data_IF_090205509990
#
_entry.id   IF_090205509990
#
_cell.length_a   1.000
_cell.length_b   1.000
_cell.length_c   1.000
_cell.angle_alpha   90.00
_cell.angle_beta   90.00
_cell.angle_gamma   90.00
#
_symmetry.space_group_name_H-M   'P 1'
#
loop_
_entity.id
_entity.type
_entity.pdbx_description
1 polymer ?
#
# COMPACT_ATOMS: atom_id res chain seq x y z
N UNK A 1 65.95 -63.21 -50.65
CA UNK A 1 65.57 -62.02 -51.52
C UNK A 1 64.96 -61.72 -50.55
N UNK A 2 65.16 -60.67 -50.06
CA UNK A 2 64.67 -59.10 -49.79
C UNK A 2 63.55 -59.47 -49.18
N UNK A 3 63.68 -59.32 -47.87
CA UNK A 3 62.08 -59.31 -46.61
C UNK A 3 62.05 -57.79 -46.32
N UNK A 4 61.35 -56.79 -46.45
CA UNK A 4 61.03 -55.54 -46.09
C UNK A 4 60.59 -55.73 -44.61
N UNK A 5 61.25 -55.01 -43.43
CA UNK A 5 59.89 -55.10 -42.14
C UNK A 5 59.73 -53.75 -42.35
N UNK A 6 58.64 -53.77 -42.47
CA UNK A 6 58.01 -52.57 -42.18
C UNK A 6 57.31 -52.13 -40.75
N UNK A 7 58.41 -51.29 -39.64
CA UNK A 7 58.26 -50.93 -38.29
C UNK A 7 57.25 -50.01 -38.37
N UNK A 8 56.02 -50.28 -37.52
CA UNK A 8 54.44 -49.77 -37.31
C UNK A 8 55.35 -49.23 -35.66
N UNK A 9 55.42 -47.70 -36.13
CA UNK A 9 55.37 -47.04 -34.61
C UNK A 9 54.42 -46.15 -34.22
N UNK A 10 53.48 -47.21 -33.38
CA UNK A 10 52.43 -46.35 -32.90
C UNK A 10 52.75 -45.27 -32.12
N UNK A 11 52.74 -44.14 -32.04
CA UNK A 11 52.49 -42.73 -31.94
C UNK A 11 50.89 -42.55 -30.83
N UNK A 12 51.71 -42.57 -29.22
CA UNK A 12 50.65 -42.82 -28.15
C UNK A 12 50.93 -40.98 -28.08
N UNK A 13 50.10 -40.17 -28.50
CA UNK A 13 49.68 -39.46 -28.00
C UNK A 13 49.03 -39.85 -26.57
N UNK A 14 49.37 -38.31 -25.47
CA UNK A 14 48.27 -38.88 -24.62
C UNK A 14 46.76 -37.88 -24.75
N UNK A 15 45.95 -38.06 -24.67
CA UNK A 15 44.80 -37.24 -24.42
C UNK A 15 44.96 -36.72 -23.55
N UNK A 16 45.50 -35.17 -23.19
CA UNK A 16 45.21 -34.62 -22.60
C UNK A 16 44.13 -33.80 -22.37
N UNK A 17 42.74 -34.71 -21.49
CA UNK A 17 41.90 -34.01 -21.03
C UNK A 17 42.17 -32.78 -20.21
N UNK A 18 41.96 -31.20 -21.30
CA UNK A 18 41.63 -30.11 -20.34
C UNK A 18 40.62 -30.08 -19.78
N UNK A 19 40.20 -30.57 -18.48
CA UNK A 19 39.16 -30.26 -17.54
C UNK A 19 38.80 -28.72 -17.69
N UNK A 20 38.19 -28.28 -18.63
CA UNK A 20 37.62 -26.74 -18.41
C UNK A 20 37.07 -26.73 -17.36
N UNK A 21 37.53 -26.72 -16.05
CA UNK A 21 36.98 -25.60 -14.94
C UNK A 21 36.08 -24.36 -15.51
N UNK A 22 35.20 -24.95 -16.17
CA UNK A 22 34.39 -23.29 -16.25
C UNK A 22 33.88 -23.02 -13.95
N UNK A 23 34.70 -21.79 -14.00
CA UNK A 23 34.43 -21.11 -12.68
C UNK A 23 32.45 -21.24 -12.69
N UNK A 24 32.24 -22.03 -11.72
CA UNK A 24 30.93 -22.01 -11.19
C UNK A 24 30.63 -20.83 -11.23
N UNK A 25 30.20 -19.83 -11.86
CA UNK A 25 29.54 -18.34 -11.11
C UNK A 25 28.06 -18.98 -10.10
N UNK A 26 28.77 -19.06 -8.99
CA UNK A 26 27.63 -19.37 -8.00
C UNK A 26 26.26 -18.34 -8.27
N UNK A 27 25.65 -18.30 -8.78
CA UNK A 27 24.61 -17.80 -8.33
C UNK A 27 24.38 -17.09 -7.02
N UNK A 28 24.98 -15.80 -7.70
CA UNK A 28 24.60 -15.09 -6.12
C UNK A 28 23.24 -15.28 -5.69
N UNK A 29 23.13 -15.24 -4.60
CA UNK A 29 21.18 -15.55 -3.91
C UNK A 29 21.03 -14.52 -4.07
N UNK A 30 19.46 -14.36 -4.18
CA UNK A 30 18.87 -13.27 -4.31
C UNK A 30 19.09 -12.41 -2.68
N UNK A 31 18.44 -11.01 -3.06
CA UNK A 31 19.09 -10.86 -3.96
C UNK A 31 20.87 -10.15 -4.15
N UNK A 32 20.96 -9.91 -5.43
CA UNK A 32 22.53 -9.73 -5.92
C UNK A 32 22.85 -8.25 -6.29
N UNK A 33 21.74 -7.64 -6.02
CA UNK A 33 21.48 -6.35 -6.63
C UNK A 33 20.35 -5.48 -5.65
N UNK A 34 20.30 -4.45 -6.02
CA UNK A 34 19.61 -3.21 -5.48
C UNK A 34 17.91 -3.51 -5.47
N UNK A 35 17.04 -3.27 -4.82
CA UNK A 35 16.11 -3.55 -5.04
C UNK A 35 14.66 -1.87 -4.98
N UNK A 36 14.21 -2.16 -5.87
CA UNK A 36 13.28 -0.57 -5.87
C UNK A 36 11.84 -0.69 -5.83
N UNK A 37 11.50 -0.07 -4.60
CA UNK A 37 10.35 0.15 -3.99
C UNK A 37 9.61 1.15 -4.26
N UNK A 38 8.35 0.63 -5.43
CA UNK A 38 7.89 1.54 -5.74
C UNK A 38 6.05 1.76 -4.91
N UNK A 39 6.30 3.44 -4.88
CA UNK A 39 5.15 3.95 -3.79
C UNK A 39 4.45 4.44 -4.84
N UNK A 40 3.03 4.46 -5.19
CA UNK A 40 2.19 4.69 -6.38
C UNK A 40 1.11 6.22 -5.51
N UNK A 41 2.15 7.23 -4.37
CA UNK A 41 1.82 8.14 -4.18
C UNK A 41 2.99 9.07 -4.43
N UNK A 42 2.53 9.97 -3.72
CA UNK A 42 3.58 11.64 -3.76
C UNK A 42 4.23 11.01 -2.36
N UNK A 43 5.45 12.12 -2.12
CA UNK A 43 6.03 11.70 -0.90
C UNK A 43 5.00 12.68 0.19
N UNK A 44 5.43 11.91 1.49
CA UNK A 44 5.22 12.69 2.48
C UNK A 44 4.01 12.40 3.41
N UNK A 45 3.06 11.39 2.36
CA UNK A 45 1.47 10.75 2.93
C UNK A 45 2.02 9.21 3.47
N UNK A 46 1.08 8.40 3.86
CA UNK A 46 0.89 7.57 4.44
C UNK A 46 1.53 6.27 3.66
N UNK A 47 1.58 5.93 2.84
CA UNK A 47 1.75 4.86 1.96
C UNK A 47 3.78 5.11 1.86
N UNK A 48 3.74 6.50 1.22
CA UNK A 48 5.66 6.61 1.30
C UNK A 48 5.93 6.75 2.41
N UNK A 49 5.75 6.97 3.83
CA UNK A 49 6.30 7.03 5.27
C UNK A 49 6.70 5.90 5.63
N UNK A 50 5.42 4.75 5.20
CA UNK A 50 5.57 3.30 5.62
C UNK A 50 6.38 2.22 4.29
N UNK A 51 6.43 3.23 3.22
CA UNK A 51 7.58 2.41 2.08
C UNK A 51 8.80 2.46 2.77
N UNK A 52 9.19 3.99 2.79
CA UNK A 52 10.46 4.13 3.29
C UNK A 52 11.12 3.34 4.64
N UNK A 53 9.93 3.21 5.76
CA UNK A 53 10.14 2.23 6.95
C UNK A 53 10.48 0.75 6.75
N UNK A 54 9.56 0.20 5.35
CA UNK A 54 9.78 -0.94 5.27
C UNK A 54 11.30 -0.96 3.94
N UNK A 55 11.81 -0.18 3.13
CA UNK A 55 12.68 0.12 2.70
C UNK A 55 13.84 0.01 3.29
N UNK A 56 14.19 0.66 4.69
CA UNK A 56 15.41 0.73 5.80
C UNK A 56 15.26 -0.54 6.36
N UNK A 57 14.43 -1.26 6.52
CA UNK A 57 14.37 -2.91 6.99
C UNK A 57 14.66 -3.31 6.34
N UNK A 58 14.21 -4.18 5.01
CA UNK A 58 14.80 -4.67 3.77
C UNK A 58 16.06 -4.55 3.22
N UNK A 59 16.39 -3.46 3.44
CA UNK A 59 18.17 -2.73 2.97
C UNK A 59 19.31 -3.34 4.24
N UNK A 60 18.83 -3.29 5.70
CA UNK A 60 19.32 -3.69 6.42
C UNK A 60 19.49 -5.00 6.93
N UNK A 61 18.13 -6.09 6.55
CA UNK A 61 18.09 -7.06 6.78
C UNK A 61 18.71 -8.09 5.68
N UNK A 62 18.51 -7.22 4.26
CA UNK A 62 19.06 -8.39 2.94
C UNK A 62 20.18 -7.76 2.61
N UNK A 63 21.22 -6.83 3.20
CA UNK A 63 22.31 -6.46 3.33
C UNK A 63 22.39 -6.21 1.55
N UNK A 64 21.10 -5.38 0.85
CA UNK A 64 21.78 -4.50 -0.84
C UNK A 64 20.66 -3.08 -0.36
N UNK A 65 21.28 -2.37 -0.88
CA UNK A 65 20.06 -1.18 -1.37
C UNK A 65 18.55 -1.45 -1.38
N UNK A 66 17.94 -0.60 -0.96
CA UNK A 66 16.43 -0.43 -1.48
C UNK A 66 16.21 1.02 -1.92
N UNK A 67 15.91 1.19 -2.94
CA UNK A 67 15.80 2.60 -3.32
C UNK A 67 13.92 2.57 -3.82
N UNK A 68 13.85 3.98 -2.43
CA UNK A 68 11.85 4.12 -2.68
C UNK A 68 12.39 5.44 -4.02
N UNK A 69 11.37 4.31 -4.88
CA UNK A 69 10.38 5.92 -6.27
C UNK A 69 8.95 6.37 -5.99
N UNK A 70 8.62 7.36 -5.99
CA UNK A 70 7.17 7.56 -5.70
C UNK A 70 6.99 7.69 -7.00
N UNK A 71 5.99 7.10 -7.91
CA UNK A 71 4.98 7.14 -8.87
C UNK A 71 3.34 7.35 -8.80
N UNK A 72 3.07 8.48 -8.58
CA UNK A 72 1.59 8.31 -8.00
C UNK A 72 0.94 8.74 -9.94
N UNK A 73 -0.47 8.57 -9.48
CA UNK A 73 -1.70 9.15 -10.31
C UNK A 73 -2.45 7.67 -11.00
N UNK A 74 -3.74 7.99 -11.01
CA UNK A 74 -4.74 7.37 -11.38
C UNK A 74 -4.97 6.55 -9.88
N UNK A 75 -5.40 6.78 -9.32
CA UNK A 75 -5.78 6.18 -8.09
C UNK A 75 -4.65 4.72 -7.31
N UNK A 76 -3.02 5.41 -7.99
CA UNK A 76 -2.13 4.52 -7.85
C UNK A 76 -1.94 3.65 -8.44
N UNK A 77 -2.56 3.15 -9.52
CA UNK A 77 -2.12 2.32 -10.68
C UNK A 77 -1.28 2.08 -11.76
N UNK A 78 -0.63 3.79 -11.83
CA UNK A 78 0.23 4.26 -12.59
C UNK A 78 1.64 3.36 -11.69
N UNK A 79 1.57 3.96 -11.14
CA UNK A 79 3.21 3.60 -9.76
C UNK A 79 3.08 1.59 -10.11
N UNK A 80 1.80 1.05 -9.29
CA UNK A 80 1.90 -0.86 -9.62
C UNK A 80 2.10 -1.04 -11.04
N UNK A 81 1.27 -0.43 -12.00
CA UNK A 81 1.70 -1.14 -13.66
C UNK A 81 3.25 -0.63 -13.33
N UNK A 82 3.72 0.33 -13.43
CA UNK A 82 5.36 0.43 -13.31
C UNK A 82 6.04 -0.76 -12.50
N UNK A 83 5.44 -1.11 -11.80
CA UNK A 83 6.03 -2.33 -10.68
C UNK A 83 5.92 -3.31 -12.06
N UNK A 84 4.98 -3.80 -11.92
CA UNK A 84 4.30 -5.22 -12.72
C UNK A 84 4.94 -5.38 -14.25
N UNK A 85 5.71 -4.16 -14.58
CA UNK A 85 6.23 -4.33 -16.29
C UNK A 85 7.62 -4.07 -15.69
N UNK A 86 8.11 -4.06 -14.86
CA UNK A 86 9.67 -3.84 -14.65
C UNK A 86 9.94 -5.52 -13.21
N UNK A 87 8.85 -5.51 -12.91
CA UNK A 87 9.49 -6.67 -11.55
C UNK A 87 9.20 -8.11 -11.90
N UNK A 88 9.60 -8.65 -12.73
CA UNK A 88 9.60 -10.33 -13.29
C UNK A 88 10.52 -10.48 -12.63
N UNK A 89 11.90 -10.54 -11.90
CA UNK A 89 12.79 -10.95 -11.29
C UNK A 89 12.66 -10.78 -10.04
N UNK A 90 11.39 -9.94 -8.92
CA UNK A 90 11.54 -9.52 -7.62
C UNK A 90 12.41 -8.51 -7.24
N UNK A 91 13.26 -7.52 -8.50
CA UNK A 91 14.00 -6.53 -8.15
C UNK A 91 12.86 -5.32 -8.35
N UNK A 92 11.35 -5.35 -8.21
CA UNK A 92 10.92 -4.30 -8.32
C UNK A 92 9.95 -4.60 -7.37
N UNK A 93 9.56 -4.37 -6.63
CA UNK A 93 8.54 -4.36 -5.74
C UNK A 93 7.56 -3.38 -5.64
N UNK A 94 6.54 -2.95 -4.59
CA UNK A 94 5.62 -1.81 -4.76
C UNK A 94 4.75 -1.81 -3.51
N UNK A 95 4.15 -0.58 -3.15
CA UNK A 95 3.20 -0.44 -2.52
C UNK A 95 2.12 -0.66 -2.43
N UNK A 96 1.40 -1.40 -2.09
CA UNK A 96 -0.40 -1.56 -2.57
C UNK A 96 -1.11 -0.78 -1.70
N UNK A 97 -2.04 0.01 -1.78
CA UNK A 97 -3.11 0.38 -0.88
C UNK A 97 -4.32 0.23 -1.46
N UNK A 98 -5.26 0.18 -0.61
CA UNK A 98 -6.57 -0.16 -0.39
C UNK A 98 -7.39 0.83 -1.80
N UNK A 99 -6.91 1.58 -1.61
CA UNK A 99 -7.47 2.56 -3.26
C UNK A 99 -6.92 2.03 -4.09
N UNK A 100 -5.78 1.65 -4.40
CA UNK A 100 -5.35 0.69 -5.82
C UNK A 100 -6.29 -0.68 -5.73
N UNK A 101 -6.48 -1.14 -4.65
CA UNK A 101 -7.10 -2.28 -4.76
C UNK A 101 -8.90 -2.32 -5.07
N UNK A 102 -9.17 -1.20 -4.73
CA UNK A 102 -10.54 -0.75 -4.74
C UNK A 102 -10.54 -0.37 -6.19
N UNK A 103 -9.76 -0.53 -7.69
CA UNK A 103 -10.26 -0.04 -8.01
C UNK A 103 -10.83 -1.42 -9.17
N UNK A 104 -9.91 -2.25 -8.80
CA UNK A 104 -10.20 -4.00 -8.83
C UNK A 104 -11.52 -4.60 -8.98
N UNK A 105 -12.72 -3.31 -8.24
CA UNK A 105 -13.80 -3.36 -8.37
C UNK A 105 -14.95 -3.02 -9.25
N UNK A 106 -14.20 -1.98 -10.07
CA UNK A 106 -14.70 -1.45 -11.27
C UNK A 106 -14.17 -2.46 -12.68
N UNK A 107 -15.34 -2.01 -13.88
CA UNK A 107 -15.51 -2.76 -14.99
C UNK A 107 -14.35 -1.99 -15.45
N UNK A 108 -13.12 -2.53 -16.41
CA UNK A 108 -12.48 -1.70 -17.11
C UNK A 108 -11.22 -0.77 -16.00
N UNK A 109 -11.44 -1.88 -15.21
CA UNK A 109 -10.07 -1.33 -13.97
C UNK A 109 -8.60 -0.82 -14.69
N UNK A 110 -8.19 -0.21 -14.54
CA UNK A 110 -6.49 0.11 -15.03
C UNK A 110 -5.58 -0.56 -14.21
N UNK A 111 -5.89 -1.42 -12.99
CA UNK A 111 -5.29 -2.46 -12.69
C UNK A 111 -6.16 -3.35 -11.93
N UNK A 112 -5.30 -4.74 -12.48
CA UNK A 112 -5.83 -5.90 -11.88
C UNK A 112 -4.73 -7.34 -10.44
N UNK A 113 -6.09 -7.26 -9.58
CA UNK A 113 -5.14 -7.54 -8.31
C UNK A 113 -4.60 -9.24 -8.72
N UNK A 114 -5.15 -9.78 -9.73
CA UNK A 114 -4.52 -11.02 -10.10
C UNK A 114 -2.94 -10.54 -10.67
N UNK A 115 -2.51 -9.73 -11.12
CA UNK A 115 -1.28 -9.39 -11.42
C UNK A 115 -0.19 -9.36 -10.23
N UNK A 116 -0.43 -8.77 -9.27
CA UNK A 116 0.65 -9.15 -8.34
C UNK A 116 0.33 -10.53 -6.75
N UNK A 117 1.16 -10.72 -6.36
CA UNK A 117 1.67 -11.58 -5.33
C UNK A 117 1.85 -10.72 -3.96
N UNK A 118 0.51 -10.68 -3.07
CA UNK A 118 1.27 -9.66 -2.06
C UNK A 118 2.40 -10.91 -0.76
N UNK A 119 3.08 -9.74 -0.42
CA UNK A 119 4.36 -9.77 0.20
C UNK A 119 3.89 -10.10 1.54
N UNK A 120 3.00 -9.11 2.44
CA UNK A 120 2.66 -9.08 3.48
C UNK A 120 1.56 -7.85 3.81
N UNK A 121 0.96 -7.79 4.48
CA UNK A 121 0.00 -6.63 4.73
C UNK A 121 0.88 -6.08 6.02
N UNK A 122 1.07 -4.70 6.35
CA UNK A 122 2.11 -3.88 6.70
C UNK A 122 0.94 -3.22 7.59
N UNK A 123 -0.19 -1.92 7.39
CA UNK A 123 -0.98 -1.83 8.10
C UNK A 123 -2.30 -1.99 7.85
N UNK A 124 -3.16 -1.62 8.71
CA UNK A 124 -4.66 -1.69 8.41
C UNK A 124 -4.87 -0.57 9.99
N UNK A 125 -5.63 0.45 9.14
CA UNK A 125 -6.21 1.97 9.64
C UNK A 125 -7.49 2.32 9.58
N UNK A 126 -8.25 2.63 10.08
CA UNK A 126 -9.84 3.11 10.29
C UNK A 126 -9.73 4.58 9.36
N UNK A 127 -10.53 4.72 8.62
CA UNK A 127 -10.47 6.18 8.16
C UNK A 127 -11.30 6.87 8.80
N UNK A 128 -11.29 7.95 8.53
CA UNK A 128 -12.01 9.58 8.94
C UNK A 128 -12.30 10.72 8.18
N UNK A 129 -13.01 11.05 8.83
CA UNK A 129 -13.53 13.00 8.11
C UNK A 129 -13.21 13.49 9.09
N UNK A 130 -12.07 14.64 8.80
CA UNK A 130 -11.55 15.59 9.28
C UNK A 130 -11.54 17.12 8.84
N UNK A 131 -11.78 18.11 9.60
CA UNK A 131 -12.02 19.46 9.38
C UNK A 131 -11.10 20.25 9.75
N UNK A 132 -11.00 21.17 9.18
CA UNK A 132 -9.98 22.13 10.17
C UNK A 132 -10.75 23.13 11.53
N UNK A 133 -9.56 22.88 12.18
CA UNK A 133 -9.79 22.97 14.00
C UNK A 133 -10.46 24.10 14.03
N UNK A 134 -10.78 25.67 13.71
CA UNK A 134 -10.84 26.75 13.50
C UNK A 134 -12.73 26.60 12.62
N UNK A 135 -13.14 25.81 12.03
CA UNK A 135 -14.33 25.88 11.15
C UNK A 135 -15.25 26.19 12.56
N UNK A 136 -16.56 26.47 12.16
CA UNK A 136 -18.01 26.59 13.23
C UNK A 136 -18.46 25.22 13.20
N UNK A 137 -18.75 24.23 12.19
CA UNK A 137 -18.80 22.86 12.39
C UNK A 137 -17.70 22.21 13.31
N UNK A 138 -18.71 21.82 14.41
CA UNK A 138 -17.86 21.12 15.74
C UNK A 138 -18.07 19.62 15.88
N UNK A 139 -19.13 19.44 15.36
CA UNK A 139 -19.26 17.61 15.41
C UNK A 139 -19.85 16.92 14.29
N UNK A 140 -20.29 15.86 14.33
CA UNK A 140 -20.88 15.01 13.27
C UNK A 140 -22.26 15.40 13.00
N UNK A 141 -22.23 15.97 14.07
CA UNK A 141 -24.26 15.98 14.00
C UNK A 141 -24.73 17.30 13.50
N UNK A 142 -23.44 18.91 13.62
CA UNK A 142 -23.52 19.63 13.19
C UNK A 142 -23.22 19.65 11.65
N UNK A 143 -22.16 18.62 11.00
CA UNK A 143 -22.14 18.48 9.66
C UNK A 143 -23.15 18.22 8.50
N UNK A 144 -24.04 16.99 9.67
CA UNK A 144 -25.16 16.07 9.23
C UNK A 144 -26.26 17.34 8.93
N UNK A 145 -26.32 18.13 10.16
CA UNK A 145 -27.48 19.15 9.98
C UNK A 145 -27.11 20.31 8.72
N UNK A 146 -25.95 20.67 8.49
CA UNK A 146 -25.31 21.94 7.32
C UNK A 146 -25.68 20.74 6.27
N UNK A 147 -25.30 19.60 5.91
CA UNK A 147 -25.18 18.61 4.96
C UNK A 147 -26.66 18.86 4.33
N UNK A 148 -27.54 18.33 5.32
CA UNK A 148 -29.39 18.44 4.97
C UNK A 148 -29.80 19.54 4.79
N UNK A 149 -29.16 21.06 5.36
CA UNK A 149 -30.11 22.12 4.69
C UNK A 149 -29.74 22.58 3.73
N UNK A 150 -28.17 22.08 3.25
CA UNK A 150 -27.84 22.65 1.67
C UNK A 150 -27.34 21.56 1.46
N UNK A 151 -27.56 20.66 0.55
CA UNK A 151 -26.95 19.35 -0.35
C UNK A 151 -26.07 19.93 -1.16
N UNK A 152 -25.24 19.02 -1.23
CA UNK A 152 -24.08 18.94 -2.32
C UNK A 152 -23.00 20.79 -1.75
N UNK A 153 -23.18 21.39 -0.62
CA UNK A 153 -22.22 22.26 -0.59
C UNK A 153 -20.97 22.20 0.44
N UNK A 154 -20.92 21.18 0.53
CA UNK A 154 -19.57 20.56 1.35
C UNK A 154 -18.75 20.10 0.39
N UNK A 155 -17.60 20.26 0.58
CA UNK A 155 -16.74 19.50 -0.46
C UNK A 155 -15.68 18.36 0.82
N UNK A 156 -15.18 17.58 0.18
CA UNK A 156 -14.52 16.81 0.55
C UNK A 156 -13.35 16.48 -0.42
N UNK A 157 -12.46 16.51 0.36
CA UNK A 157 -10.70 16.58 -0.80
C UNK A 157 -10.47 14.67 -0.22
N UNK A 158 -10.54 14.24 -1.60
CA UNK A 158 -10.26 12.34 -1.21
C UNK A 158 -8.76 11.96 -2.07
N UNK A 159 -8.73 10.86 -2.52
CA UNK A 159 -7.49 10.16 -3.08
C UNK A 159 -7.55 10.51 -4.37
N UNK A 160 -9.04 10.27 -4.65
CA UNK A 160 -9.07 9.88 -6.19
C UNK A 160 -10.60 9.66 -6.58
N UNK A 161 -10.61 9.24 -7.75
CA UNK A 161 -11.96 8.46 -8.31
C UNK A 161 -11.52 6.62 -8.38
N UNK A 162 -12.85 6.18 -7.96
CA UNK A 162 -12.90 4.80 -7.59
C UNK A 162 -12.24 4.26 -6.48
N UNK A 163 -11.75 5.62 -5.48
CA UNK A 163 -11.29 4.94 -4.19
C UNK A 163 -12.13 4.80 -2.81
N UNK A 164 -11.78 4.29 -1.78
CA UNK A 164 -12.74 3.97 -0.39
C UNK A 164 -13.30 5.13 0.08
N UNK A 165 -12.04 6.83 -0.41
CA UNK A 165 -12.58 7.48 -0.18
C UNK A 165 -13.93 8.10 -0.52
N UNK A 166 -14.17 7.97 -1.58
CA UNK A 166 -15.27 8.01 -2.89
C UNK A 166 -16.73 7.18 -2.69
N UNK A 167 -16.33 5.88 -2.46
CA UNK A 167 -17.11 4.97 -2.59
C UNK A 167 -18.26 5.62 -1.02
N UNK A 168 -16.92 5.92 0.09
CA UNK A 168 -17.95 6.24 1.68
C UNK A 168 -18.41 7.42 1.46
N UNK A 169 -17.88 8.58 0.52
CA UNK A 169 -18.53 9.37 0.21
C UNK A 169 -20.18 9.10 -0.36
N UNK A 170 -20.10 8.97 -1.23
CA UNK A 170 -21.49 8.35 -2.24
C UNK A 170 -22.06 7.46 -1.12
N UNK A 171 -21.62 6.51 -0.22
CA UNK A 171 -22.90 5.81 0.45
C UNK A 171 -23.51 6.80 1.67
N UNK A 172 -22.58 8.03 1.95
CA UNK A 172 -23.02 8.66 3.12
C UNK A 172 -24.71 9.66 2.55
N UNK A 173 -23.91 9.86 1.16
CA UNK A 173 -25.44 10.43 0.53
C UNK A 173 -26.59 9.66 0.21
N UNK A 174 -25.96 8.14 0.03
CA UNK A 174 -27.75 7.31 0.38
C UNK A 174 -28.24 7.57 1.45
N UNK A 175 -27.37 8.06 3.17
CA UNK A 175 -28.29 8.12 4.48
C UNK A 175 -28.36 9.56 4.51
N UNK A 176 -28.99 10.61 2.91
CA UNK A 176 -28.96 11.76 3.05
C UNK A 176 -27.70 12.89 3.33
N UNK A 177 -26.92 12.25 3.85
CA UNK A 177 -25.24 13.21 3.68
C UNK A 177 -24.88 13.39 2.53
N UNK A 178 -25.07 14.58 1.95
CA UNK A 178 -24.86 15.08 0.76
C UNK A 178 -23.45 15.78 0.24
N UNK A 179 -22.22 15.01 0.25
CA UNK A 179 -21.58 16.01 0.18
C UNK A 179 -20.76 15.52 -1.36
N UNK A 180 -19.64 16.62 -1.44
CA UNK A 180 -19.03 16.60 -3.17
C UNK A 180 -17.46 16.04 -2.50
N UNK A 181 -17.17 15.35 -3.63
CA UNK A 181 -16.35 14.63 -3.78
C UNK A 181 -15.17 15.46 -4.93
N UNK A 182 -14.31 15.78 -4.36
CA UNK A 182 -12.91 16.60 -4.70
C UNK A 182 -11.45 15.74 -4.71
N UNK A 183 -10.79 15.53 -5.61
CA UNK A 183 -9.74 14.50 -6.12
C UNK A 183 -9.03 15.15 -5.89
N UNK A 184 -8.41 14.86 -4.77
CA UNK A 184 -6.32 15.44 -4.88
C UNK A 184 -5.43 14.02 -4.65
N UNK A 185 -4.56 13.93 -5.78
CA UNK A 185 -3.67 12.29 -6.00
C UNK A 185 -2.60 12.82 -5.40
N UNK A 186 -1.70 13.90 -4.80
CA UNK A 186 -0.90 13.94 -3.71
C UNK A 186 -0.98 14.30 -2.62
N UNK A 187 -0.55 14.12 -1.56
CA UNK A 187 -1.41 14.05 -0.41
C UNK A 187 -0.89 15.47 0.42
N UNK A 188 0.24 16.20 0.05
CA UNK A 188 0.30 17.18 0.38
C UNK A 188 -0.15 18.51 -0.25
N UNK A 189 -1.33 18.10 -1.41
CA UNK A 189 -2.27 19.39 -1.82
C UNK A 189 -3.16 18.78 -1.13
N UNK A 190 -4.13 17.75 -0.81
CA UNK A 190 -5.08 17.56 -0.24
C UNK A 190 -4.78 18.33 1.07
N UNK A 191 -3.94 18.06 2.04
CA UNK A 191 -3.43 19.05 3.16
C UNK A 191 -3.93 20.27 3.45
N UNK A 192 -3.43 21.00 2.50
CA UNK A 192 -2.89 22.13 1.89
C UNK A 192 -4.06 23.09 1.60
N UNK A 193 -5.25 22.14 0.92
CA UNK A 193 -6.54 22.42 0.60
C UNK A 193 -7.37 22.74 1.66
N UNK A 194 -7.72 21.51 2.62
CA UNK A 194 -7.90 21.79 3.66
C UNK A 194 -7.70 22.86 4.91
N UNK A 195 -6.34 23.00 4.80
CA UNK A 195 -6.27 24.08 6.06
C UNK A 195 -6.15 25.26 5.61
N UNK A 196 -6.34 25.62 4.38
CA UNK A 196 -6.46 26.52 3.51
C UNK A 196 -8.05 26.71 3.48
N UNK A 197 -8.63 26.06 3.81
CA UNK A 197 -10.01 26.34 3.51
C UNK A 197 -10.78 26.56 2.17
N UNK A 198 -9.93 25.54 0.84
CA UNK A 198 -10.04 25.40 -0.62
C UNK A 198 -11.42 24.70 -0.62
N UNK A 199 -11.71 23.57 1.00
CA UNK A 199 -12.81 22.35 0.72
C UNK A 199 -12.44 22.53 2.55
N UNK A 200 -13.77 21.98 2.66
CA UNK A 200 -14.22 22.09 4.05
C UNK A 200 -13.52 20.50 4.75
N UNK A 201 -13.89 19.34 3.98
CA UNK A 201 -13.54 18.50 4.50
C UNK A 201 -12.04 17.71 4.03
N UNK A 202 -11.21 16.43 5.07
CA UNK A 202 -10.61 15.89 4.48
C UNK A 202 -10.93 14.32 4.47
N UNK A 203 -10.94 13.45 4.11
CA UNK A 203 -10.78 11.68 3.82
C UNK A 203 -9.53 11.39 4.18
N UNK A 204 -9.45 10.93 5.34
CA UNK A 204 -7.67 10.64 5.84
C UNK A 204 -7.46 9.79 6.99
N UNK A 205 -6.63 8.93 7.75
CA UNK A 205 -6.38 7.75 8.69
C UNK A 205 -5.51 9.31 9.44
N UNK A 206 -5.89 9.04 10.68
CA UNK A 206 -5.48 9.47 12.00
C UNK A 206 -3.90 9.78 11.63
N UNK A 207 -3.47 8.28 11.74
CA UNK A 207 -1.38 9.04 11.65
C UNK A 207 -1.51 9.60 10.73
N UNK A 208 -1.44 9.41 8.87
CA UNK A 208 -1.14 10.12 8.39
C UNK A 208 -1.22 11.71 8.63
N UNK A 209 -2.19 12.07 9.17
CA UNK A 209 -2.27 13.70 9.64
C UNK A 209 -1.91 13.94 10.96
N UNK A 210 -1.08 12.85 12.03
CA UNK A 210 -0.66 13.09 13.62
C UNK A 210 -0.57 14.68 13.78
N UNK A 211 0.61 15.28 13.11
CA UNK A 211 1.09 16.51 13.19
C UNK A 211 0.37 17.80 13.07
N UNK A 212 -0.93 17.51 12.05
CA UNK A 212 -1.99 18.40 12.10
C UNK A 212 -2.76 18.14 13.08
N UNK A 213 -2.89 17.32 13.76
CA UNK A 213 -4.06 17.03 14.54
C UNK A 213 -3.55 17.16 16.20
N UNK A 214 -2.17 17.06 16.66
CA UNK A 214 -1.61 17.51 17.80
C UNK A 214 -1.12 18.88 17.38
N UNK A 215 -0.88 19.57 16.54
CA UNK A 215 -0.68 21.14 16.58
C UNK A 215 -2.26 21.91 16.54
N UNK A 216 -3.51 20.95 16.70
CA UNK A 216 -5.12 21.30 16.55
C UNK A 216 -5.18 22.19 15.28
N UNK A 217 -4.86 21.90 14.52
CA UNK A 217 -5.27 22.57 12.78
C UNK A 217 -6.09 21.90 12.23
N UNK A 218 -6.11 20.46 12.51
CA UNK A 218 -7.59 19.47 12.04
C UNK A 218 -7.60 18.86 12.90
N UNK A 219 -9.10 18.46 13.27
CA UNK A 219 -10.11 17.98 14.29
C UNK A 219 -11.09 16.51 13.55
N UNK A 220 -10.96 15.14 14.38
CA UNK A 220 -11.70 14.17 13.59
C UNK A 220 -13.15 14.89 13.89
N UNK A 221 -14.19 14.69 13.06
CA UNK A 221 -15.84 14.14 13.25
C UNK A 221 -16.84 12.82 13.02
N UNK A 222 -15.82 12.28 12.82
CA UNK A 222 -15.89 10.64 12.63
C UNK A 222 -15.33 9.42 12.02
N UNK A 223 -14.92 8.52 12.77
CA UNK A 223 -14.16 7.21 12.35
C UNK A 223 -15.28 6.14 11.43
N UNK A 224 -15.31 6.03 10.25
CA UNK A 224 -15.89 4.52 9.97
C UNK A 224 -15.07 3.48 10.69
N UNK A 225 -15.57 2.70 11.28
CA UNK A 225 -15.25 1.54 12.75
C UNK A 225 -16.35 1.10 13.21
N UNK A 226 -15.90 0.23 13.90
CA UNK A 226 -17.53 -0.49 14.28
C UNK A 226 -17.31 -0.44 16.06
N UNK A 227 -16.08 0.04 16.87
CA UNK A 227 -16.00 0.35 17.48
C UNK A 227 -15.34 1.52 17.92
N UNK A 228 -15.28 2.60 19.12
CA UNK A 228 -14.54 3.51 19.22
C UNK A 228 -12.88 3.31 19.46
N UNK A 229 -12.17 4.37 18.96
CA UNK A 229 -10.45 4.43 18.64
C UNK A 229 -10.43 4.52 20.05
N UNK A 230 -9.12 3.87 20.69
CA UNK A 230 -8.27 4.44 21.79
C UNK A 230 -8.33 6.06 22.18
N UNK A 231 -7.86 6.44 23.35
CA UNK A 231 -7.23 7.38 23.21
C UNK A 231 -6.40 8.29 22.24
N UNK A 232 -6.20 9.54 21.95
CA UNK A 232 -6.60 10.53 22.04
C UNK A 232 -8.41 10.63 21.61
N UNK A 233 -8.85 9.74 20.34
CA UNK A 233 -10.17 9.91 20.18
C UNK A 233 -11.16 8.68 20.74
N UNK A 234 -11.09 8.66 21.97
CA UNK A 234 -12.41 7.53 22.35
C UNK A 234 -13.89 8.38 22.15
N UNK A 235 -13.54 10.10 22.47
CA UNK A 235 -14.41 10.93 22.40
C UNK A 235 -15.01 10.83 20.86
N UNK A 236 -14.59 10.77 19.67
CA UNK A 236 -15.05 10.66 18.39
C UNK A 236 -15.60 9.67 18.18
N UNK A 237 -17.09 10.03 17.52
CA UNK A 237 -18.04 8.90 17.29
C UNK A 237 -17.42 8.08 16.39
N UNK A 238 -17.98 6.86 15.80
CA UNK A 238 -17.82 5.96 14.65
C UNK A 238 -19.10 5.59 13.91
N UNK A 239 -18.80 4.91 12.25
CA UNK A 239 -20.03 4.90 11.37
C UNK A 239 -20.93 3.88 12.17
N UNK A 240 -20.94 3.00 13.55
CA UNK A 240 -21.67 2.10 13.72
C UNK A 240 -22.69 3.09 14.81
N UNK A 241 -22.32 4.00 15.41
CA UNK A 241 -23.29 4.69 16.61
C UNK A 241 -24.38 5.16 15.62
N UNK A 242 -24.17 6.24 14.43
CA UNK A 242 -25.61 6.15 13.43
C UNK A 242 -25.70 5.27 12.70
N UNK A 243 -25.40 3.67 12.76
CA UNK A 243 -26.23 3.05 11.82
C UNK A 243 -25.48 2.57 10.63
N UNK A 244 -24.52 3.52 10.13
CA UNK A 244 -23.88 3.23 8.93
C UNK A 244 -23.04 2.41 9.16
N UNK A 245 -23.66 1.10 7.93
CA UNK A 245 -22.80 0.07 7.75
C UNK A 245 -21.79 0.19 6.60
N UNK A 246 -20.60 1.19 6.77
CA UNK A 246 -19.15 1.14 5.99
C UNK A 246 -17.96 1.17 6.76
N UNK A 247 -17.50 0.36 6.50
CA UNK A 247 -16.14 0.21 6.63
C UNK A 247 -14.92 -0.10 5.82
N UNK A 248 -14.52 0.84 5.42
CA UNK A 248 -13.42 0.62 4.46
C UNK A 248 -11.78 1.06 5.24
N UNK A 249 -11.42 0.61 6.02
CA UNK A 249 -9.83 0.73 6.25
C UNK A 249 -9.25 0.84 5.31
N UNK A 250 -8.38 1.95 5.40
CA UNK A 250 -7.06 1.90 4.45
C UNK A 250 -6.22 1.19 5.06
N UNK A 251 -5.38 0.44 4.13
CA UNK A 251 -4.49 -1.03 4.02
C UNK A 251 -3.73 -0.73 2.93
N UNK A 252 -2.29 -0.85 3.68
CA UNK A 252 -0.72 -0.95 3.10
C UNK A 252 -0.13 -2.07 3.06
N UNK A 253 0.33 -2.44 1.75
CA UNK A 253 1.14 -3.98 1.39
C UNK A 253 1.81 -3.86 1.06
N UNK A 254 2.87 -4.90 0.71
CA UNK A 254 4.41 -4.48 -0.32
C UNK A 254 3.99 -5.81 -0.86
N UNK A 255 3.77 -6.06 -2.26
CA UNK A 255 3.47 -6.75 -3.55
C UNK A 255 4.60 -6.59 -4.76
N UNK A 256 4.90 -7.96 -4.60
CA UNK A 256 5.71 -8.14 -6.08
C UNK A 256 4.87 -8.64 -7.19
N UNK A 257 5.32 -8.59 -8.20
CA UNK A 257 4.70 -9.02 -9.62
C UNK A 257 4.51 -10.54 -9.62
N UNK A 258 3.28 -10.96 -10.27
CA UNK A 258 2.89 -12.24 -10.09
C UNK A 258 3.51 -12.98 -11.16
N UNK A 259 4.13 -13.91 -10.47
CA UNK A 259 5.00 -14.84 -11.21
C UNK A 259 6.35 -14.96 -10.99
N UNK A 260 7.17 -13.76 -9.91
CA UNK A 260 8.33 -13.87 -9.51
C UNK A 260 8.57 -15.24 -8.51
N UNK A 261 9.65 -15.75 -8.88
CA UNK A 261 9.98 -16.81 -8.50
C UNK A 261 9.88 -17.21 -6.93
N UNK A 262 9.07 -18.12 -6.59
CA UNK A 262 9.14 -18.11 -5.10
C UNK A 262 9.86 -18.25 -3.82
N UNK A 263 11.21 -18.60 -4.33
CA UNK A 263 12.02 -18.74 -2.88
C UNK A 263 12.79 -17.43 -3.01
N UNK A 264 12.21 -16.40 -4.08
CA UNK A 264 12.52 -15.08 -3.94
C UNK A 264 11.81 -14.26 -3.11
N UNK A 265 9.93 -14.26 -3.37
CA UNK A 265 9.43 -13.98 -2.85
C UNK A 265 9.02 -14.49 -1.43
N UNK A 266 9.56 -15.96 -0.95
CA UNK A 266 10.31 -16.18 0.24
C UNK A 266 10.86 -15.18 1.38
N UNK A 267 12.03 -15.17 0.54
CA UNK A 267 12.95 -14.01 1.16
C UNK A 267 12.32 -12.62 1.32
N UNK A 268 12.25 -12.11 0.25
CA UNK A 268 11.24 -10.93 1.08
C UNK A 268 10.34 -10.91 1.84
N UNK A 269 9.44 -11.88 1.75
CA UNK A 269 8.24 -12.46 3.13
C UNK A 269 9.05 -11.88 4.11
N UNK A 270 10.34 -13.30 4.58
CA UNK A 270 10.17 -13.99 5.78
C UNK A 270 11.02 -12.43 6.69
N UNK A 271 11.41 -11.56 5.82
CA UNK A 271 12.30 -10.48 6.07
C UNK A 271 11.07 -9.31 6.48
N UNK A 272 10.03 -9.41 5.81
CA UNK A 272 8.67 -8.50 6.28
C UNK A 272 8.13 -8.61 7.87
N UNK A 273 7.64 -10.60 7.97
CA UNK A 273 7.88 -11.46 9.16
C UNK A 273 8.81 -10.74 9.93
N UNK A 274 9.96 -11.12 10.41
CA UNK A 274 10.98 -10.33 11.05
C UNK A 274 10.78 -9.06 11.48
N UNK A 275 10.66 -8.08 10.85
CA UNK A 275 10.31 -6.51 10.65
C UNK A 275 8.91 -6.45 11.76
N UNK A 276 7.71 -7.08 11.32
CA UNK A 276 6.55 -7.16 11.98
C UNK A 276 6.42 -7.43 13.30
N UNK A 277 7.99 -8.01 13.99
CA UNK A 277 8.26 -8.59 15.43
C UNK A 277 9.04 -7.53 16.24
N UNK A 278 9.42 -6.69 15.57
CA UNK A 278 10.51 -4.95 15.93
C UNK A 278 9.91 -4.13 16.67
N UNK A 279 10.72 -3.51 17.86
CA UNK A 279 9.73 -2.70 18.54
C UNK A 279 9.12 -1.33 17.62
N UNK A 280 10.71 -1.07 16.48
CA UNK A 280 10.38 -0.35 15.83
C UNK A 280 8.62 -0.13 14.71
N UNK A 281 8.58 -1.29 14.70
CA UNK A 281 7.42 -1.71 13.49
C UNK A 281 5.69 -1.82 14.76
N UNK A 282 6.24 -2.14 15.57
CA UNK A 282 5.21 -1.49 17.08
C UNK A 282 4.57 -0.11 17.27
N UNK A 283 5.57 0.43 17.42
CA UNK A 283 6.08 1.75 17.78
C UNK A 283 5.37 2.78 16.54
N UNK A 284 5.90 2.25 15.43
CA UNK A 284 4.58 2.66 13.66
C UNK A 284 3.14 2.54 14.09
N UNK A 285 2.90 1.43 14.38
CA UNK A 285 1.71 1.22 14.24
C UNK A 285 0.80 1.87 15.17
N UNK A 286 1.47 2.08 16.72
CA UNK A 286 1.18 2.86 17.53
C UNK A 286 0.85 4.65 17.58
N UNK A 287 2.25 4.59 16.71
CA UNK A 287 2.17 5.79 16.08
C UNK A 287 1.01 6.72 14.94
N UNK A 288 0.73 5.41 14.19
CA UNK A 288 -0.38 5.65 12.77
C UNK A 288 -1.62 5.20 13.62
N UNK A 289 -2.08 5.62 14.78
CA UNK A 289 -3.22 5.14 15.42
C UNK A 289 -3.60 3.66 14.79
N UNK A 290 -2.90 2.75 14.02
CA UNK A 290 -3.40 1.55 13.31
C UNK A 290 -3.66 0.40 14.43
N UNK A 291 -4.14 -0.40 13.78
CA UNK A 291 -4.74 -1.44 14.46
C UNK A 291 -3.60 -2.59 15.01
N UNK A 292 -3.70 -2.90 16.00
CA UNK A 292 -2.24 -3.87 16.71
C UNK A 292 -2.22 -4.84 16.33
N UNK A 293 -3.11 -5.32 15.40
CA UNK A 293 -2.93 -6.72 14.65
C UNK A 293 -3.00 -6.39 13.06
N UNK A 294 -2.36 -5.53 12.44
CA UNK A 294 -2.71 -5.19 11.65
C UNK A 294 -1.37 -5.76 10.45
N UNK A 295 -0.54 -6.37 10.82
CA UNK A 295 0.27 -7.46 9.99
C UNK A 295 -0.23 -8.80 9.61
N UNK A 296 -0.23 -8.76 8.15
CA UNK A 296 -1.04 -10.29 7.51
C UNK A 296 0.30 -10.25 6.99
N UNK A 297 0.83 -11.96 7.08
CA UNK A 297 1.94 -12.66 6.53
C UNK A 297 1.43 -12.96 5.26
N UNK A 298 2.47 -13.51 4.07
CA UNK A 298 2.03 -13.52 2.93
C UNK A 298 1.19 -14.61 2.34
N UNK A 299 1.43 -15.96 3.56
CA UNK A 299 0.39 -16.81 3.71
C UNK A 299 -0.95 -16.21 4.04
N UNK A 300 -1.53 -15.51 4.24
CA UNK A 300 -2.72 -15.19 4.56
C UNK A 300 -3.43 -14.20 3.86
N UNK A 301 -2.22 -12.79 3.42
CA UNK A 301 -2.03 -11.75 2.77
C UNK A 301 -3.53 -11.70 1.67
N UNK A 302 -2.72 -12.95 0.29
CA UNK A 302 -3.81 -12.58 -0.87
C UNK A 302 -5.21 -12.72 0.01
N UNK A 303 -5.75 -14.04 0.58
CA UNK A 303 -6.78 -13.96 0.37
C UNK A 303 -7.71 -12.81 1.95
N UNK A 304 -7.01 -12.30 2.51
CA UNK A 304 -7.80 -10.93 3.20
C UNK A 304 -7.71 -9.88 2.31
N UNK A 305 -6.63 -9.55 1.49
CA UNK A 305 -7.46 -8.69 -0.05
C UNK A 305 -7.89 -9.08 -0.58
N UNK A 306 -8.33 -10.28 -1.31
CA UNK A 306 -9.67 -10.71 -1.60
C UNK A 306 -10.70 -10.37 -1.21
N UNK A 307 -10.72 -10.48 0.26
CA UNK A 307 -12.12 -9.95 0.34
C UNK A 307 -12.48 -8.68 0.85
N UNK A 308 -11.17 -7.89 1.20
CA UNK A 308 -11.61 -6.78 1.37
C UNK A 308 -11.76 -6.49 -0.32
N UNK A 309 -11.39 -6.96 -1.12
CA UNK A 309 -11.70 -6.60 -2.50
C UNK A 309 -13.17 -6.98 -2.95
N UNK A 310 -13.92 -7.52 -2.13
CA UNK A 310 -14.77 -8.29 -2.49
C UNK A 310 -16.07 -7.39 -1.90
N UNK A 311 -15.38 -6.81 -1.04
CA UNK A 311 -16.25 -5.59 0.27
C UNK A 311 -16.51 -4.41 -1.06
N UNK A 312 -15.85 -4.39 -1.48
CA UNK A 312 -15.63 -2.88 -2.64
C UNK A 312 -16.77 -3.31 -3.40
N UNK A 313 -16.31 -4.45 -4.63
CA UNK A 313 -17.72 -4.59 -5.39
C UNK A 313 -18.90 -4.74 -5.42
N UNK A 314 -19.03 -5.15 -3.48
CA UNK A 314 -20.44 -4.79 -3.20
C UNK A 314 -21.10 -3.63 -2.94
N UNK A 315 -20.15 -2.62 -2.76
CA UNK A 315 -20.16 -1.47 -3.37
C UNK A 315 -20.70 -0.82 -3.95
N UNK A 316 -20.03 -1.09 -4.64
CA UNK A 316 -20.43 -0.18 -6.32
C UNK A 316 -21.50 -0.73 -7.35
N UNK A 317 -21.98 -1.99 -6.93
CA UNK A 317 -23.02 -2.82 -7.36
C UNK A 317 -24.31 -2.34 -7.24
N UNK A 318 -24.41 -1.50 -6.10
CA UNK A 318 -25.95 -0.78 -5.96
C UNK A 318 -26.09 0.42 -6.17
#
# INVERSE_FOLDING_TARGET
MKNLIKSIITLLLPLVSLLYIYPSYAQKGYPAGPIELIVPWGPGGGADVMGRLAARWLESDLKTNVVVQNAPGATGSIGLNKMIRDGSTGYSIGVMTGDTLSLGAFPKSPFNFSDVTPLAVLIRQPSGLFINFDSPIKSWDDLVAAAKRKPNSINVAITGPNSPDESTVNYLGTKGVNLVSIPYPKPAERYIAVLGNQVELLYEQAGDIRGHLEAKKLRPLIFFATKRLPPPFADVPVSSDYGYDILLPQTRSIVAKKGVDPKTLEILANSLNKFSTTPEFSNYLREQYALPDSFIPMAEANAFLENELAIFKKLTTK
#
